data_IF_627038138024
#
_entry.id   IF_627038138024
#
_cell.length_a   1.000
_cell.length_b   1.000
_cell.length_c   1.000
_cell.angle_alpha   90.00
_cell.angle_beta   90.00
_cell.angle_gamma   90.00
#
_symmetry.space_group_name_H-M   'P 1'
#
loop_
_entity.id
_entity.type
_entity.pdbx_description
1 polymer ?
#
# COMPACT_ATOMS: atom_id res chain seq x y z
N UNK A 1 30.01 43.76 -35.47
CA UNK A 1 29.06 43.40 -34.97
C UNK A 1 29.30 41.88 -34.10
N UNK A 2 29.42 41.58 -33.23
CA UNK A 2 30.40 40.47 -32.46
C UNK A 2 29.13 40.20 -31.45
N UNK A 3 28.64 39.20 -31.78
CA UNK A 3 27.80 37.96 -31.18
C UNK A 3 28.26 37.94 -29.42
N UNK A 4 27.42 38.49 -28.58
CA UNK A 4 27.79 38.35 -27.35
C UNK A 4 27.13 36.94 -26.68
N UNK A 5 27.77 36.11 -26.65
CA UNK A 5 27.56 34.42 -26.24
C UNK A 5 27.38 34.73 -24.88
N UNK A 6 25.70 34.57 -24.66
CA UNK A 6 25.63 34.63 -22.90
C UNK A 6 25.77 32.93 -22.47
N UNK A 7 26.39 32.97 -21.68
CA UNK A 7 26.89 31.86 -20.80
C UNK A 7 25.72 31.60 -19.78
N UNK A 8 24.70 30.45 -20.37
CA UNK A 8 23.33 30.27 -19.03
C UNK A 8 24.41 29.28 -18.30
N UNK A 9 24.36 30.20 -16.81
CA UNK A 9 24.68 29.50 -15.84
C UNK A 9 23.91 28.19 -15.50
N UNK A 10 24.79 27.07 -14.96
CA UNK A 10 23.75 25.91 -14.43
C UNK A 10 22.42 25.97 -13.46
N UNK A 11 21.48 26.07 -14.01
CA UNK A 11 20.36 26.26 -12.35
C UNK A 11 20.53 24.92 -11.76
N UNK A 12 21.34 25.69 -10.69
CA UNK A 12 21.56 24.99 -9.31
C UNK A 12 20.07 24.43 -9.10
N UNK A 13 20.33 22.95 -9.32
CA UNK A 13 18.66 22.48 -9.37
C UNK A 13 19.10 22.00 -7.02
N UNK A 14 18.54 21.94 -6.35
CA UNK A 14 18.55 22.06 -5.07
C UNK A 14 18.93 20.82 -4.78
N UNK A 15 19.75 20.14 -3.60
CA UNK A 15 20.07 18.71 -3.40
C UNK A 15 18.74 18.16 -2.72
N UNK A 16 18.58 17.03 -3.39
CA UNK A 16 17.20 16.45 -3.00
C UNK A 16 17.34 16.17 -0.98
N UNK A 17 16.43 16.04 -0.59
CA UNK A 17 16.32 16.38 0.48
C UNK A 17 16.47 14.86 0.98
N UNK A 18 16.41 13.84 0.47
CA UNK A 18 17.22 12.59 0.82
C UNK A 18 18.64 11.97 0.36
N UNK A 19 18.92 13.04 -0.03
CA UNK A 19 20.74 12.95 -0.40
C UNK A 19 21.45 13.83 0.77
N UNK A 20 20.44 14.60 1.33
CA UNK A 20 21.49 16.00 2.11
C UNK A 20 22.05 15.01 3.09
N UNK A 21 22.91 15.95 4.11
CA UNK A 21 23.62 15.30 4.93
C UNK A 21 22.44 15.70 6.37
N UNK A 22 22.43 14.69 7.22
CA UNK A 22 21.59 15.26 8.37
C UNK A 22 22.59 16.13 9.45
N UNK A 23 22.74 17.01 10.07
CA UNK A 23 23.38 17.42 11.04
C UNK A 23 23.63 16.83 12.68
N UNK A 24 22.22 16.07 12.72
CA UNK A 24 22.54 14.63 13.74
C UNK A 24 23.31 13.75 14.17
N UNK A 25 23.84 13.14 12.48
CA UNK A 25 23.96 12.59 12.55
C UNK A 25 26.11 12.48 12.18
N UNK A 26 25.93 13.61 11.75
CA UNK A 26 27.81 14.10 11.23
C UNK A 26 28.98 13.30 11.36
N UNK A 27 28.93 13.04 12.78
CA UNK A 27 29.65 12.08 13.71
C UNK A 27 29.56 10.93 13.85
N UNK A 28 28.38 10.35 13.67
CA UNK A 28 28.07 9.10 14.01
C UNK A 28 28.90 7.92 14.17
N UNK A 29 29.43 7.80 13.26
CA UNK A 29 30.94 7.25 13.66
C UNK A 29 32.10 7.05 14.64
N UNK A 30 31.55 8.05 15.54
CA UNK A 30 32.13 8.30 16.48
C UNK A 30 31.27 7.73 17.69
N UNK A 31 29.88 7.66 17.70
CA UNK A 31 28.90 7.36 18.93
C UNK A 31 29.29 5.55 19.31
N UNK A 32 28.89 5.40 20.60
CA UNK A 32 28.56 3.99 20.62
C UNK A 32 27.13 3.60 20.38
N UNK A 33 27.80 2.31 20.78
CA UNK A 33 25.85 1.60 20.22
C UNK A 33 24.94 1.79 20.32
N UNK A 34 24.93 2.55 22.23
CA UNK A 34 23.54 2.84 22.70
C UNK A 34 23.41 4.59 22.24
N UNK A 35 24.03 5.23 21.60
CA UNK A 35 24.13 6.53 21.11
C UNK A 35 23.50 6.64 19.93
N UNK A 36 24.05 5.30 18.69
CA UNK A 36 23.78 5.03 17.29
C UNK A 36 22.11 4.75 17.37
N UNK A 37 21.85 3.69 18.27
CA UNK A 37 19.87 3.44 18.48
C UNK A 37 19.12 4.52 18.98
N UNK A 38 19.52 5.33 20.03
CA UNK A 38 18.66 6.54 20.23
C UNK A 38 18.67 7.37 19.13
N UNK A 39 20.35 7.87 18.75
CA UNK A 39 19.37 8.63 16.81
C UNK A 39 18.42 8.36 16.65
N UNK A 40 18.68 6.63 15.98
CA UNK A 40 17.68 6.59 15.03
C UNK A 40 16.43 6.28 15.43
N UNK A 41 16.22 6.14 16.50
CA UNK A 41 14.86 5.96 17.18
C UNK A 41 14.30 7.28 17.29
N UNK A 42 15.47 8.45 17.68
CA UNK A 42 14.54 9.90 17.72
C UNK A 42 14.07 10.49 16.41
N UNK A 43 15.04 9.89 15.44
CA UNK A 43 15.05 9.94 13.91
C UNK A 43 13.68 8.95 13.43
N UNK A 44 13.86 8.08 13.82
CA UNK A 44 12.00 7.12 13.48
C UNK A 44 10.90 7.84 13.67
N UNK A 45 10.83 8.13 15.00
CA UNK A 45 9.68 9.09 15.36
C UNK A 45 9.34 10.32 14.74
N UNK A 46 9.87 11.21 13.54
CA UNK A 46 9.86 11.80 12.82
C UNK A 46 8.57 10.92 11.88
N UNK A 47 9.02 9.83 11.21
CA UNK A 47 7.98 9.41 9.89
C UNK A 47 6.47 9.75 10.03
N UNK A 48 6.18 9.34 10.83
CA UNK A 48 5.05 9.39 11.89
C UNK A 48 4.05 9.99 11.53
N UNK A 49 4.82 11.77 12.12
CA UNK A 49 4.17 12.75 11.53
C UNK A 49 4.46 13.34 9.80
N UNK A 50 5.26 12.82 9.23
CA UNK A 50 5.47 13.06 7.82
C UNK A 50 4.23 12.15 6.95
N UNK A 51 4.08 11.18 7.43
CA UNK A 51 3.06 10.43 6.73
C UNK A 51 1.56 10.83 7.12
N UNK A 52 1.10 11.60 8.32
CA UNK A 52 0.03 12.10 9.08
C UNK A 52 0.10 13.60 7.87
N UNK A 53 0.67 14.46 7.27
CA UNK A 53 0.85 15.22 6.60
C UNK A 53 -0.10 15.01 5.06
N UNK A 54 0.26 13.65 5.06
CA UNK A 54 -0.49 13.61 3.71
C UNK A 54 -1.09 12.47 3.88
N UNK A 55 -2.32 12.47 4.79
CA UNK A 55 -3.41 11.93 5.20
C UNK A 55 -4.70 12.51 3.93
N UNK A 56 -4.35 13.42 3.67
CA UNK A 56 -5.73 13.60 2.61
C UNK A 56 -5.39 12.86 1.39
N UNK A 57 -4.23 12.87 0.81
CA UNK A 57 -3.54 12.40 -0.23
C UNK A 57 -3.53 10.94 -0.35
N UNK A 58 -3.37 10.19 1.02
CA UNK A 58 -3.86 8.71 1.11
C UNK A 58 -5.43 8.35 1.13
N UNK A 59 -5.90 9.32 1.76
CA UNK A 59 -7.48 9.33 1.71
C UNK A 59 -7.92 9.10 0.06
N UNK A 60 -7.54 10.02 -0.53
CA UNK A 60 -8.04 9.87 -1.84
C UNK A 60 -7.36 8.66 -2.71
N UNK A 61 -6.03 8.58 -2.86
CA UNK A 61 -5.77 6.74 -3.15
C UNK A 61 -6.74 6.33 -2.83
N UNK A 62 -6.79 5.93 -1.65
CA UNK A 62 -7.60 4.66 -0.81
C UNK A 62 -9.29 4.09 -1.42
N UNK A 63 -9.98 6.11 -1.84
CA UNK A 63 -11.26 5.67 -2.47
C UNK A 63 -10.97 5.48 -3.76
N UNK A 64 -9.99 5.75 -4.74
CA UNK A 64 -10.07 5.80 -5.98
C UNK A 64 -9.36 4.60 -6.35
N UNK A 65 -8.69 3.68 -5.74
CA UNK A 65 -7.87 2.31 -5.50
C UNK A 65 -9.49 1.24 -5.38
N UNK A 66 -10.54 1.68 -4.30
CA UNK A 66 -11.47 0.94 -3.62
C UNK A 66 -12.64 0.82 -4.97
N UNK A 67 -12.28 1.90 -5.90
CA UNK A 67 -13.40 2.07 -6.71
C UNK A 67 -13.15 1.34 -7.99
N UNK A 68 -11.72 1.37 -7.65
CA UNK A 68 -10.74 0.40 -9.25
C UNK A 68 -11.47 -0.90 -8.80
N UNK A 69 -10.81 -1.62 -7.70
CA UNK A 69 -11.34 -3.12 -7.26
C UNK A 69 -13.14 -3.46 -7.29
N UNK A 70 -13.89 -2.21 -7.26
CA UNK A 70 -15.42 -2.70 -7.12
C UNK A 70 -15.65 -2.80 -8.87
N UNK A 71 -14.74 -2.30 -9.71
CA UNK A 71 -14.66 -2.41 -11.18
C UNK A 71 -14.11 -3.41 -11.72
N UNK A 72 -13.54 -4.31 -10.96
CA UNK A 72 -12.64 -5.46 -11.36
C UNK A 72 -11.16 -4.88 -11.87
N UNK A 73 -10.45 -3.54 -11.77
CA UNK A 73 -9.21 -3.39 -11.86
C UNK A 73 -8.35 -4.16 -10.70
N UNK A 74 -7.41 -3.43 -11.14
CA UNK A 74 -6.13 -4.51 -9.83
C UNK A 74 -5.25 -3.11 -9.59
N UNK A 75 -4.80 -2.88 -8.21
CA UNK A 75 -3.11 -2.52 -8.03
C UNK A 75 -1.88 -3.30 -7.86
N UNK A 76 -1.33 -1.76 -8.72
CA UNK A 76 -0.05 -2.01 -9.11
C UNK A 76 1.00 -1.31 -8.27
N UNK A 77 2.39 -2.07 -7.72
CA UNK A 77 3.36 -1.35 -7.03
C UNK A 77 4.53 -1.21 -8.36
N UNK A 78 5.22 -0.64 -8.33
CA UNK A 78 6.69 -0.68 -9.19
C UNK A 78 7.39 0.54 -8.50
N UNK A 79 8.89 -0.20 -8.26
CA UNK A 79 9.94 0.59 -7.59
C UNK A 79 11.53 -0.24 -8.11
N UNK A 80 12.00 0.40 -7.29
CA UNK A 80 13.60 -0.52 -7.68
C UNK A 80 14.01 -0.29 -6.06
N UNK A 81 14.78 -1.45 -5.65
CA UNK A 81 15.86 -1.41 -4.99
C UNK A 81 14.43 -1.74 -3.49
N UNK A 82 14.78 -0.89 -2.61
CA UNK A 82 13.83 -1.13 -1.40
C UNK A 82 12.26 -0.77 -1.69
N UNK A 83 12.22 0.04 -2.54
CA UNK A 83 10.54 1.08 -2.75
C UNK A 83 10.35 -0.72 -3.92
N UNK A 84 10.78 -1.44 -4.47
CA UNK A 84 9.93 -2.53 -5.12
C UNK A 84 9.60 -3.25 -4.20
N UNK A 85 10.58 -4.37 -3.57
CA UNK A 85 10.37 -4.79 -2.05
C UNK A 85 9.73 -5.02 -1.44
N UNK A 86 9.42 -3.54 -0.84
CA UNK A 86 8.13 -3.36 -0.32
C UNK A 86 7.02 -2.96 -0.65
N UNK A 87 6.93 -2.76 -1.94
CA UNK A 87 5.44 -3.15 -2.94
C UNK A 87 5.13 -4.39 -3.23
N UNK A 88 6.33 -5.68 -3.38
CA UNK A 88 6.25 -7.12 -3.13
C UNK A 88 5.78 -7.63 -1.99
N UNK A 89 6.30 -6.80 -0.66
CA UNK A 89 5.65 -7.10 0.63
C UNK A 89 4.25 -7.01 0.84
N UNK A 90 4.00 -5.61 0.60
CA UNK A 90 2.38 -5.30 0.97
C UNK A 90 1.75 -5.92 0.10
N UNK A 91 1.78 -6.13 -1.69
CA UNK A 91 1.14 -7.30 -2.23
C UNK A 91 0.76 -8.73 -1.71
N UNK A 92 2.06 -9.01 -1.12
CA UNK A 92 1.84 -10.76 -0.84
C UNK A 92 1.39 -10.59 0.58
N UNK A 93 1.28 -9.88 1.54
CA UNK A 93 0.13 -9.79 2.28
C UNK A 93 -1.26 -9.83 2.22
N UNK A 94 -1.49 -9.35 1.26
CA UNK A 94 -2.87 -9.05 0.64
C UNK A 94 -3.64 -10.76 0.61
N UNK A 95 -3.44 -11.44 0.11
CA UNK A 95 -4.27 -13.00 -0.45
C UNK A 95 -4.39 -13.19 0.88
N UNK A 96 -3.18 -13.95 2.09
CA UNK A 96 -3.78 -14.54 3.03
C UNK A 96 -3.89 -13.43 4.46
N UNK A 97 -4.22 -12.01 4.23
CA UNK A 97 -4.81 -11.01 4.70
C UNK A 97 -6.45 -10.41 4.87
N UNK A 98 -6.67 -11.07 3.18
CA UNK A 98 -8.27 -10.48 2.83
C UNK A 98 -8.64 -11.13 1.73
N UNK A 99 -8.33 -12.75 1.59
CA UNK A 99 -8.57 -13.99 0.70
C UNK A 99 -8.45 -13.00 -0.89
N UNK A 100 -7.79 -12.37 -1.39
CA UNK A 100 -7.84 -11.74 -2.69
C UNK A 100 -7.49 -12.85 -3.47
N UNK A 101 -7.87 -12.91 -4.87
CA UNK A 101 -6.65 -13.31 -5.46
C UNK A 101 -5.41 -12.43 -5.48
N UNK A 102 -4.71 -13.12 -5.80
CA UNK A 102 -2.82 -12.72 -6.12
C UNK A 102 -2.66 -11.58 -7.01
N UNK A 103 -3.28 -12.08 -8.13
CA UNK A 103 -3.32 -10.87 -8.89
C UNK A 103 -4.12 -9.39 -8.93
N UNK A 104 -4.93 -9.26 -7.84
CA UNK A 104 -5.75 -8.01 -7.49
C UNK A 104 -4.65 -6.70 -6.72
N UNK A 105 -3.48 -7.34 -6.28
CA UNK A 105 -2.78 -6.24 -5.92
C UNK A 105 -0.37 -7.07 -6.12
N UNK A 106 -0.18 -6.28 -7.20
CA UNK A 106 0.72 -7.54 -7.34
C UNK A 106 2.36 -5.97 -7.57
N UNK A 107 3.16 -6.38 -6.84
CA UNK A 107 4.47 -5.75 -6.89
C UNK A 107 5.23 -5.93 -7.92
N UNK A 108 5.92 -5.28 -8.37
CA UNK A 108 6.68 -4.98 -9.47
C UNK A 108 8.06 -4.54 -9.09
N UNK A 109 9.06 -4.94 -9.31
CA UNK A 109 10.77 -4.73 -8.78
C UNK A 109 11.26 -4.87 -10.25
N UNK A 110 11.84 -3.19 -9.71
CA UNK A 110 13.25 -3.40 -11.65
C UNK A 110 14.28 -4.37 -11.09
N UNK A 111 14.32 -5.12 -12.72
CA UNK A 111 15.45 -6.82 -12.41
C UNK A 111 14.78 -7.39 -11.96
N UNK A 112 13.47 -7.91 -11.80
CA UNK A 112 12.39 -9.02 -11.54
C UNK A 112 12.78 -9.58 -10.39
N UNK A 113 12.34 -10.85 -10.22
CA UNK A 113 12.38 -11.94 -9.28
C UNK A 113 13.54 -11.99 -8.67
N UNK A 114 14.48 -11.76 -9.26
CA UNK A 114 16.04 -11.73 -8.61
C UNK A 114 16.39 -10.71 -7.79
N UNK A 115 15.78 -9.52 -8.33
CA UNK A 115 16.18 -8.03 -7.14
C UNK A 115 15.74 -8.27 -5.92
N UNK A 116 14.69 -8.81 -5.64
CA UNK A 116 14.23 -9.37 -4.40
C UNK A 116 15.50 -9.84 -3.20
N UNK A 117 16.33 -10.74 -3.66
CA UNK A 117 17.39 -11.11 -2.54
C UNK A 117 19.08 -10.36 -2.66
N UNK A 118 18.64 -9.70 -4.38
CA UNK A 118 19.81 -9.35 -4.60
C UNK A 118 19.53 -8.26 -5.22
N UNK A 119 20.76 -6.97 -5.57
CA UNK A 119 20.79 -5.84 -5.95
C UNK A 119 20.71 -5.94 -7.42
N UNK A 120 20.25 -5.54 -8.51
CA UNK A 120 20.55 -5.72 -10.04
C UNK A 120 21.01 -3.93 -10.06
N UNK A 121 22.15 -3.96 -10.42
CA UNK A 121 23.04 -2.76 -11.18
C UNK A 121 22.30 -2.03 -11.89
N UNK A 122 22.10 -0.74 -12.59
CA UNK A 122 21.45 -0.02 -13.59
C UNK A 122 19.92 -0.73 -13.83
N UNK A 123 19.33 -1.16 -13.45
CA UNK A 123 18.04 -1.47 -13.67
C UNK A 123 16.70 -0.58 -13.59
N UNK A 124 17.62 0.06 -12.65
CA UNK A 124 16.58 1.30 -11.59
C UNK A 124 16.55 2.73 -13.08
N UNK A 125 17.43 2.39 -13.78
CA UNK A 125 17.84 3.53 -14.85
C UNK A 125 17.02 3.23 -16.22
N UNK A 126 16.60 2.06 -16.23
CA UNK A 126 15.85 1.68 -17.69
C UNK A 126 14.53 2.11 -17.78
N UNK A 127 13.75 3.09 -18.64
CA UNK A 127 12.43 3.21 -18.23
C UNK A 127 11.74 2.52 -19.35
N UNK A 128 12.38 1.66 -20.18
CA UNK A 128 11.48 0.92 -20.77
C UNK A 128 11.31 0.00 -20.54
N UNK A 129 11.93 -0.77 -19.48
CA UNK A 129 11.47 -2.18 -18.53
C UNK A 129 10.32 -1.61 -18.09
N UNK A 130 10.11 -0.99 -17.63
CA UNK A 130 9.05 -1.00 -16.62
C UNK A 130 7.50 -1.08 -17.60
N UNK A 131 7.79 -0.79 -18.60
CA UNK A 131 6.41 -0.52 -19.62
C UNK A 131 6.19 -2.26 -19.96
N UNK A 132 7.70 -2.93 -20.61
CA UNK A 132 7.38 -4.14 -20.68
C UNK A 132 6.61 -5.31 -19.23
N UNK A 133 7.48 -4.79 -18.28
CA UNK A 133 6.60 -5.74 -16.66
C UNK A 133 5.45 -5.04 -17.21
N UNK A 134 4.45 -4.02 -17.11
CA UNK A 134 3.26 -3.77 -17.13
C UNK A 134 2.74 -4.57 -18.56
N UNK A 135 2.88 -4.67 -19.47
CA UNK A 135 2.34 -5.00 -20.52
C UNK A 135 2.31 -6.87 -20.29
N UNK A 136 3.39 -7.37 -19.89
CA UNK A 136 3.48 -8.54 -19.30
C UNK A 136 2.28 -9.26 -18.31
N UNK A 137 1.87 -8.02 -17.54
CA UNK A 137 1.07 -8.47 -17.02
C UNK A 137 -0.36 -7.60 -17.18
N UNK A 138 -0.86 -7.33 -18.81
CA UNK A 138 -2.08 -6.89 -19.21
C UNK A 138 -2.20 -5.69 -18.38
N UNK A 139 -1.26 -4.67 -18.32
CA UNK A 139 -1.46 -3.81 -17.31
C UNK A 139 -2.49 -2.79 -18.03
N UNK A 140 -3.75 -2.10 -17.77
CA UNK A 140 -4.95 -1.52 -18.31
C UNK A 140 -5.09 -0.11 -17.92
N UNK A 141 -6.43 0.59 -18.72
CA UNK A 141 -6.81 1.89 -18.27
C UNK A 141 -7.51 2.04 -16.81
N UNK A 142 -8.09 0.30 -16.84
CA UNK A 142 -9.03 -0.25 -15.06
C UNK A 142 -8.17 0.03 -13.84
N UNK A 143 -6.66 -0.06 -14.24
CA UNK A 143 -5.60 -0.27 -12.77
C UNK A 143 -5.70 0.64 -12.76
N UNK A 144 -4.49 0.19 -11.27
CA UNK A 144 -3.87 1.19 -10.65
C UNK A 144 -2.81 1.87 -10.48
N UNK A 145 -1.69 2.36 -10.67
CA UNK A 145 -0.45 2.59 -10.52
C UNK A 145 0.22 3.13 -9.32
N UNK A 146 0.85 2.85 -8.52
CA UNK A 146 1.59 3.44 -7.70
C UNK A 146 3.38 3.23 -7.49
N UNK A 147 3.63 4.45 -8.24
CA UNK A 147 4.93 3.91 -8.70
C UNK A 147 5.73 4.83 -7.67
N UNK A 148 6.96 4.10 -7.18
CA UNK A 148 7.87 4.27 -5.49
C UNK A 148 8.94 4.46 -5.70
N UNK A 149 9.81 5.58 -5.86
CA UNK A 149 10.97 6.12 -6.27
C UNK A 149 11.00 7.16 -4.73
N UNK A 150 11.29 6.49 -3.40
CA UNK A 150 11.81 7.61 -2.60
C UNK A 150 12.76 9.25 -2.54
N UNK A 151 13.71 8.55 -3.75
CA UNK A 151 14.19 9.74 -4.66
C UNK A 151 13.36 10.99 -4.86
N UNK A 152 12.35 10.39 -5.85
CA UNK A 152 11.27 10.87 -6.83
C UNK A 152 11.71 11.12 -8.16
N UNK A 153 12.70 10.63 -8.63
CA UNK A 153 13.51 10.55 -9.93
C UNK A 153 14.20 9.66 -10.64
N UNK A 154 13.49 8.31 -10.06
CA UNK A 154 14.00 6.84 -10.40
C UNK A 154 13.26 6.59 -12.16
N UNK A 155 14.70 6.46 -13.21
CA UNK A 155 14.15 6.37 -14.65
C UNK A 155 12.83 5.62 -14.84
N UNK A 156 13.07 3.90 -13.94
CA UNK A 156 11.98 3.02 -14.27
C UNK A 156 10.73 3.15 -13.47
N UNK A 157 10.59 3.84 -12.78
CA UNK A 157 9.30 4.33 -11.82
C UNK A 157 8.65 5.64 -12.75
N UNK A 158 9.35 6.50 -13.66
CA UNK A 158 9.29 7.50 -14.21
C UNK A 158 8.17 6.92 -15.35
N UNK A 159 8.75 5.79 -16.23
CA UNK A 159 8.80 5.36 -17.23
C UNK A 159 7.70 4.40 -17.56
N UNK A 160 7.31 3.76 -15.88
CA UNK A 160 6.31 3.21 -15.69
C UNK A 160 4.77 4.26 -15.15
N UNK A 161 5.34 5.25 -14.70
CA UNK A 161 3.93 6.50 -14.55
C UNK A 161 3.23 6.46 -16.08
N UNK A 162 4.59 7.42 -16.89
CA UNK A 162 4.47 7.60 -18.14
C UNK A 162 3.68 6.79 -18.93
N UNK A 163 3.57 5.44 -19.11
CA UNK A 163 3.03 4.55 -19.98
C UNK A 163 1.64 4.15 -19.10
N UNK A 164 1.43 4.13 -18.04
CA UNK A 164 0.32 3.85 -17.14
C UNK A 164 -0.92 5.26 -17.75
N UNK A 165 -0.17 6.58 -17.41
CA UNK A 165 -0.97 7.87 -18.32
C UNK A 165 -1.52 7.85 -19.40
N UNK A 166 -0.67 7.24 -20.32
CA UNK A 166 -0.32 7.01 -21.57
C UNK A 166 -1.90 5.99 -22.08
N UNK A 167 -2.09 5.11 -21.05
CA UNK A 167 -3.86 4.20 -21.44
C UNK A 167 -4.76 4.99 -20.25
N UNK A 168 -4.60 5.79 -19.77
CA UNK A 168 -5.90 6.88 -19.05
C UNK A 168 -5.86 5.38 -17.58
N UNK A 169 -4.82 4.48 -17.14
CA UNK A 169 -5.00 4.34 -15.64
C UNK A 169 -4.74 5.34 -14.76
N UNK A 170 -5.02 4.65 -13.54
CA UNK A 170 -4.97 6.18 -12.81
C UNK A 170 -3.29 5.93 -12.03
N UNK A 171 -2.65 7.02 -11.98
CA UNK A 171 -1.15 7.29 -11.21
C UNK A 171 -0.95 8.01 -10.27
N UNK A 172 -0.61 7.42 -9.10
CA UNK A 172 -0.26 7.92 -7.66
C UNK A 172 1.67 7.70 -7.71
N UNK A 173 1.76 8.82 -7.35
CA UNK A 173 3.18 8.68 -6.84
C UNK A 173 3.85 8.60 -5.68
N UNK A 174 4.44 8.02 -5.31
CA UNK A 174 5.46 8.22 -3.95
C UNK A 174 6.50 8.82 -3.76
N UNK A 175 6.79 9.54 -2.95
CA UNK A 175 8.63 10.16 -2.70
C UNK A 175 8.46 10.82 -1.95
N UNK A 176 9.98 10.76 -1.10
CA UNK A 176 10.33 11.65 0.00
C UNK A 176 10.72 13.15 -0.32
N UNK A 177 10.62 13.63 -1.18
CA UNK A 177 11.39 14.84 -1.68
C UNK A 177 9.90 15.63 -2.26
N UNK A 178 10.30 17.06 -1.74
CA UNK A 178 9.19 17.71 -1.64
C UNK A 178 8.60 18.69 -3.40
N UNK A 179 9.90 18.31 -4.08
CA UNK A 179 9.78 18.53 -5.44
C UNK A 179 10.53 17.69 -6.51
N UNK A 180 9.75 16.90 -6.89
CA UNK A 180 10.69 15.76 -7.68
C UNK A 180 9.96 15.51 -9.45
N UNK A 181 10.10 14.75 -10.08
CA UNK A 181 10.25 14.34 -11.43
C UNK A 181 8.41 13.66 -10.98
N UNK A 182 8.90 13.14 -10.10
CA UNK A 182 7.36 12.53 -9.84
C UNK A 182 6.42 13.07 -9.58
N UNK A 183 6.02 14.30 -9.16
CA UNK A 183 5.37 15.32 -8.98
C UNK A 183 4.74 15.82 -10.26
N UNK A 184 5.40 15.50 -11.40
CA UNK A 184 4.94 16.18 -12.73
C UNK A 184 4.32 14.58 -13.72
N UNK A 185 4.51 13.38 -13.27
CA UNK A 185 4.40 12.28 -13.85
C UNK A 185 3.66 11.37 -13.17
N UNK A 186 2.87 11.64 -12.22
CA UNK A 186 1.72 11.27 -11.67
C UNK A 186 0.37 12.24 -11.35
N UNK A 187 -0.49 11.77 -10.99
CA UNK A 187 -2.13 12.33 -11.36
C UNK A 187 -2.02 12.77 -9.72
N UNK A 188 -1.80 11.79 -8.56
CA UNK A 188 -2.05 12.19 -7.43
C UNK A 188 -0.22 11.89 -6.74
N UNK A 189 -0.07 12.66 -5.84
CA UNK A 189 1.28 12.51 -5.52
C UNK A 189 1.23 12.43 -3.84
N UNK A 190 1.31 11.34 -2.81
CA UNK A 190 2.17 11.03 -1.54
C UNK A 190 3.37 11.08 -1.45
N UNK A 191 3.75 12.41 -0.90
CA UNK A 191 4.95 12.96 -0.12
C UNK A 191 5.66 13.20 1.15
N UNK A 192 5.58 11.99 1.63
CA UNK A 192 5.95 12.00 3.27
C UNK A 192 7.37 12.72 3.11
N UNK A 193 7.56 13.63 3.24
CA UNK A 193 9.29 14.29 3.70
C UNK A 193 9.67 13.99 5.08
N UNK A 194 10.60 12.72 5.26
CA UNK A 194 11.30 12.62 6.60
C UNK A 194 12.37 13.36 6.58
N UNK A 195 12.86 14.05 6.08
CA UNK A 195 14.28 14.94 6.24
C UNK A 195 15.51 13.73 5.87
N UNK A 196 16.72 14.26 6.09
CA UNK A 196 17.95 13.70 5.94
C UNK A 196 17.82 13.04 6.73
N UNK A 197 18.56 11.45 5.87
CA UNK A 197 18.83 9.96 6.53
C UNK A 197 19.95 9.75 7.50
N UNK A 198 19.53 9.15 8.73
CA UNK A 198 20.87 9.15 9.86
C UNK A 198 22.17 8.85 8.67
N UNK A 199 22.09 7.96 7.83
CA UNK A 199 23.33 7.94 6.99
C UNK A 199 22.67 8.37 5.72
N UNK A 200 23.58 9.51 5.06
CA UNK A 200 23.17 10.27 4.14
C UNK A 200 22.68 9.20 2.73
N UNK A 201 21.79 9.44 2.22
CA UNK A 201 21.23 8.99 1.02
C UNK A 201 21.07 7.14 1.26
N UNK A 202 21.06 6.72 2.49
CA UNK A 202 20.72 5.66 3.10
C UNK A 202 18.76 5.51 3.18
N UNK A 203 17.82 5.63 1.80
CA UNK A 203 16.83 6.28 1.93
C UNK A 203 15.78 4.59 2.23
N UNK A 204 16.82 3.10 2.64
CA UNK A 204 16.20 2.25 3.29
C UNK A 204 16.12 2.29 4.72
N UNK A 205 15.83 3.62 5.33
CA UNK A 205 15.49 3.97 7.07
C UNK A 205 14.07 4.54 6.64
N UNK A 206 14.53 5.91 7.02
CA UNK A 206 13.07 6.80 7.20
C UNK A 206 12.08 6.27 6.37
N UNK A 207 12.96 6.94 5.20
CA UNK A 207 11.87 6.87 3.60
C UNK A 207 10.99 5.87 3.54
N UNK A 208 12.01 4.08 4.04
CA UNK A 208 11.36 2.93 3.30
C UNK A 208 10.50 2.69 4.61
N UNK A 209 10.17 3.35 5.76
CA UNK A 209 9.30 3.74 6.64
C UNK A 209 8.03 4.15 6.47
N UNK A 210 8.23 5.55 6.10
CA UNK A 210 7.22 5.89 5.76
C UNK A 210 6.33 5.05 4.29
N UNK A 211 7.42 4.64 3.30
CA UNK A 211 6.60 3.73 2.14
C UNK A 211 5.94 2.83 2.82
N UNK A 212 6.59 1.89 3.59
CA UNK A 212 5.73 0.46 4.05
C UNK A 212 4.28 1.33 4.83
N UNK A 213 4.58 2.29 5.90
CA UNK A 213 2.85 2.17 6.40
C UNK A 213 1.94 3.30 5.47
N UNK A 214 2.72 4.16 4.32
CA UNK A 214 1.51 4.39 3.71
C UNK A 214 0.82 3.26 2.99
N UNK A 215 1.84 2.17 2.00
CA UNK A 215 1.57 1.34 1.28
C UNK A 215 0.54 0.22 1.76
N UNK A 216 0.50 -0.21 3.63
CA UNK A 216 -0.32 -0.53 4.42
C UNK A 216 -1.84 -0.19 4.18
N UNK A 217 -1.26 1.56 4.74
CA UNK A 217 -2.80 2.29 4.65
C UNK A 217 -3.26 2.29 3.24
N UNK A 218 -2.58 2.38 2.10
CA UNK A 218 -3.61 2.45 0.70
C UNK A 218 -4.46 0.53 0.61
N UNK A 219 -3.52 -0.59 0.89
CA UNK A 219 -4.30 -1.90 1.00
C UNK A 219 -5.35 -1.77 1.82
N UNK A 220 -5.00 -1.71 2.90
CA UNK A 220 -5.55 -1.76 4.50
C UNK A 220 -7.06 -1.20 4.38
N UNK A 221 -7.23 -0.08 3.66
CA UNK A 221 -8.12 1.31 3.63
C UNK A 221 -9.07 0.87 2.38
N UNK A 222 -8.38 0.39 1.06
CA UNK A 222 -9.37 -0.01 0.21
C UNK A 222 -10.07 -1.20 0.27
N UNK A 223 -9.45 -2.57 1.07
CA UNK A 223 -10.09 -3.60 1.33
C UNK A 223 -11.20 -3.55 2.33
N UNK A 224 -10.90 -2.38 3.16
CA UNK A 224 -11.73 -1.93 4.55
C UNK A 224 -13.22 -1.32 3.52
N UNK A 225 -12.96 -0.13 2.30
CA UNK A 225 -13.95 0.21 1.42
C UNK A 225 -14.75 -0.98 0.92
N UNK A 226 -14.07 -2.16 0.39
CA UNK A 226 -14.82 -3.32 -0.51
C UNK A 226 -15.27 -4.25 0.32
N UNK A 227 -15.23 -3.73 1.83
CA UNK A 227 -16.17 -5.08 2.35
C UNK A 227 -15.15 -6.33 3.16
N UNK A 228 -14.29 -6.14 2.77
CA UNK A 228 -13.26 -6.80 3.32
C UNK A 228 -13.01 -7.37 5.06
N UNK A 229 -13.72 -6.02 5.89
CA UNK A 229 -13.47 -6.10 7.17
C UNK A 229 -15.59 -6.13 7.60
N UNK A 230 -15.58 -6.40 8.81
CA UNK A 230 -16.85 -6.16 10.15
C UNK A 230 -16.29 -5.83 11.06
N UNK A 231 -16.62 -4.41 11.21
CA UNK A 231 -15.42 -3.80 12.41
C UNK A 231 -14.21 -3.79 12.23
N UNK A 232 -13.45 -3.98 13.16
CA UNK A 232 -12.01 -4.47 13.44
C UNK A 232 -11.85 -6.04 12.58
N UNK A 233 -12.66 -6.61 12.55
CA UNK A 233 -12.50 -8.22 12.31
C UNK A 233 -12.22 -8.52 10.74
N UNK A 234 -11.52 -9.13 10.32
CA UNK A 234 -11.21 -9.54 8.83
C UNK A 234 -12.01 -10.65 8.99
N UNK A 235 -13.09 -10.61 8.02
CA UNK A 235 -14.50 -11.57 8.04
C UNK A 235 -14.40 -12.12 6.54
N UNK A 236 -13.45 -11.50 5.91
CA UNK A 236 -13.40 -11.98 4.62
C UNK A 236 -12.20 -12.86 4.32
N UNK A 237 -12.06 -14.14 5.22
CA UNK A 237 -10.57 -15.44 5.31
C UNK A 237 -11.37 -16.81 4.93
N UNK A 238 -10.58 -17.14 4.36
CA UNK A 238 -10.59 -18.39 3.89
C UNK A 238 -9.44 -19.30 4.37
N UNK A 239 -10.18 -20.28 5.49
CA UNK A 239 -8.86 -20.92 6.40
C UNK A 239 -8.44 -22.08 5.70
N UNK A 240 -6.83 -21.75 5.51
CA UNK A 240 -6.17 -22.68 5.24
C UNK A 240 -5.24 -23.34 5.30
N UNK A 241 -5.42 -23.11 6.93
CA UNK A 241 -4.59 -23.82 7.85
C UNK A 241 -5.12 -23.62 9.48
N UNK A 242 -5.07 -24.62 10.50
CA UNK A 242 -5.05 -24.84 11.86
C UNK A 242 -5.62 -23.27 12.76
N UNK A 243 -4.71 -22.47 12.25
CA UNK A 243 -4.59 -21.11 13.11
C UNK A 243 -6.02 -20.15 12.30
N UNK A 244 -6.10 -20.39 10.86
CA UNK A 244 -6.93 -19.58 10.55
C UNK A 244 -8.66 -20.12 10.70
N UNK A 245 -8.29 -21.39 10.76
CA UNK A 245 -10.12 -22.32 11.41
C UNK A 245 -10.55 -21.94 12.96
N UNK A 246 -9.15 -21.62 13.68
CA UNK A 246 -9.52 -21.31 14.76
C UNK A 246 -9.89 -19.70 14.82
N UNK A 247 -9.40 -18.74 14.14
CA UNK A 247 -9.66 -17.22 14.03
C UNK A 247 -10.95 -17.11 13.09
N UNK A 248 -11.41 -18.15 12.17
CA UNK A 248 -12.76 -17.85 11.91
C UNK A 248 -13.85 -18.41 12.81
N UNK A 249 -13.52 -19.34 13.39
CA UNK A 249 -14.31 -19.54 14.52
C UNK A 249 -14.46 -18.07 16.06
N UNK A 250 -13.71 -18.33 16.55
CA UNK A 250 -13.70 -17.13 17.08
C UNK A 250 -14.32 -15.91 16.74
N UNK A 251 -14.55 -15.37 15.69
CA UNK A 251 -14.75 -14.22 14.78
C UNK A 251 -16.47 -14.28 14.44
N UNK A 252 -16.79 -15.47 14.53
CA UNK A 252 -18.04 -16.02 14.26
C UNK A 252 -18.41 -16.04 15.61
N UNK A 253 -17.77 -16.52 16.78
CA UNK A 253 -18.47 -16.26 18.21
C UNK A 253 -18.94 -15.06 18.72
N UNK A 254 -17.55 -14.00 18.58
CA UNK A 254 -17.90 -12.70 19.05
C UNK A 254 -18.79 -12.27 18.31
N UNK A 255 -19.02 -12.17 16.93
CA UNK A 255 -19.82 -11.63 16.00
C UNK A 255 -21.40 -12.02 16.32
N UNK A 256 -21.85 -13.15 16.56
CA UNK A 256 -22.85 -13.77 16.97
C UNK A 256 -23.10 -14.13 18.23
N UNK A 257 -22.59 -13.96 19.18
CA UNK A 257 -23.02 -14.66 20.56
C UNK A 257 -22.90 -16.27 20.09
N UNK A 258 -23.19 -16.65 19.16
CA UNK A 258 -23.02 -18.65 19.28
C UNK A 258 -21.72 -19.17 20.12
N UNK A 259 -22.40 -20.06 21.03
CA UNK A 259 -21.49 -21.17 21.39
C UNK A 259 -19.90 -21.38 20.47
N UNK A 260 -18.86 -22.16 20.77
CA UNK A 260 -18.11 -22.87 19.53
C UNK A 260 -18.83 -23.54 18.94
N UNK A 261 -19.36 -25.10 19.59
CA UNK A 261 -20.02 -26.13 18.74
C UNK A 261 -20.79 -25.29 17.99
N UNK A 262 -21.59 -24.48 17.60
CA UNK A 262 -22.51 -24.13 17.10
C UNK A 262 -22.15 -23.37 15.95
N UNK A 263 -20.99 -22.22 16.15
CA UNK A 263 -20.47 -21.46 15.23
C UNK A 263 -19.55 -22.63 13.93
N UNK A 264 -19.17 -23.95 15.03
CA UNK A 264 -18.39 -24.69 13.73
C UNK A 264 -19.55 -25.13 13.23
N UNK A 265 -20.64 -25.43 13.56
CA UNK A 265 -21.74 -26.35 12.63
C UNK A 265 -21.92 -25.45 11.53
N UNK A 266 -22.37 -23.76 11.96
CA UNK A 266 -23.06 -23.41 11.14
C UNK A 266 -21.86 -22.71 10.02
N UNK A 267 -20.30 -22.62 10.38
CA UNK A 267 -19.12 -22.50 9.32
C UNK A 267 -19.27 -23.96 8.56
N UNK A 268 -19.13 -25.04 8.63
CA UNK A 268 -19.45 -25.96 8.10
C UNK A 268 -20.24 -25.85 6.76
N UNK A 269 -21.60 -25.43 7.46
CA UNK A 269 -22.71 -25.45 6.52
C UNK A 269 -22.32 -24.43 5.60
N UNK A 270 -21.71 -23.31 5.67
CA UNK A 270 -21.45 -22.20 5.00
C UNK A 270 -20.22 -22.19 4.38
N UNK A 271 -19.33 -23.51 4.20
CA UNK A 271 -18.12 -24.20 3.63
C UNK A 271 -17.07 -23.58 3.92
N UNK A 272 -17.15 -22.87 5.20
CA UNK A 272 -16.37 -22.02 5.88
C UNK A 272 -16.18 -20.96 5.89
N UNK A 273 -16.58 -19.87 4.78
CA UNK A 273 -17.16 -18.86 4.67
C UNK A 273 -17.76 -17.57 5.81
N UNK A 274 -17.02 -17.32 6.48
CA UNK A 274 -16.83 -16.27 7.67
C UNK A 274 -18.08 -15.41 7.61
N UNK A 275 -18.25 -14.61 6.34
CA UNK A 275 -19.38 -13.84 6.16
C UNK A 275 -20.87 -14.30 6.24
N UNK A 276 -21.17 -15.67 5.46
CA UNK A 276 -21.94 -16.29 5.23
C UNK A 276 -22.44 -16.76 6.59
N UNK A 277 -21.56 -17.73 6.99
CA UNK A 277 -21.87 -18.10 8.37
C UNK A 277 -22.23 -16.88 9.61
N UNK A 278 -22.16 -15.57 9.86
CA UNK A 278 -22.37 -14.61 10.36
C UNK A 278 -23.77 -14.26 10.00
N UNK A 279 -24.31 -14.11 8.29
CA UNK A 279 -25.23 -13.53 7.95
C UNK A 279 -26.21 -14.92 8.53
N UNK A 280 -26.16 -16.32 8.01
CA UNK A 280 -27.08 -17.36 8.38
C UNK A 280 -27.45 -16.85 9.81
N UNK A 281 -26.50 -17.31 10.94
CA UNK A 281 -26.04 -16.92 12.12
C UNK A 281 -27.66 -15.79 12.65
N UNK A 282 -26.89 -14.75 11.98
CA UNK A 282 -27.70 -13.43 12.72
C UNK A 282 -28.92 -13.24 11.96
N UNK A 283 -29.28 -13.32 11.03
CA UNK A 283 -30.78 -13.36 10.17
C UNK A 283 -31.80 -14.74 9.67
N UNK A 284 -30.90 -15.69 10.91
CA UNK A 284 -31.85 -17.37 10.17
C UNK A 284 -32.11 -17.47 9.00
N UNK A 285 -30.98 -17.29 7.89
CA UNK A 285 -30.94 -17.76 6.46
C UNK A 285 -30.07 -19.46 6.15
N UNK A 286 -30.59 -19.38 5.46
CA UNK A 286 -29.60 -20.67 4.76
C UNK A 286 -28.64 -19.99 3.78
N UNK A 287 -27.23 -20.74 3.67
CA UNK A 287 -26.12 -20.78 2.52
C UNK A 287 -26.34 -20.11 1.62
N UNK A 288 -27.19 -21.17 0.65
CA UNK A 288 -27.69 -20.30 -0.73
C UNK A 288 -28.22 -18.74 -0.45
N UNK A 289 -28.73 -18.52 0.25
CA UNK A 289 -29.48 -16.89 0.73
C UNK A 289 -28.78 -16.20 1.09
N UNK A 290 -28.10 -16.54 1.66
CA UNK A 290 -26.93 -15.85 2.88
C UNK A 290 -26.23 -15.16 1.37
N UNK A 291 -25.43 -15.81 0.72
CA UNK A 291 -24.63 -15.72 -0.68
C UNK A 291 -24.90 -14.63 -1.58
N UNK A 292 -26.34 -14.91 -2.35
CA UNK A 292 -27.57 -14.47 -3.00
C UNK A 292 -27.10 -12.69 -2.36
N UNK A 293 -27.47 -12.26 -0.85
CA UNK A 293 -28.17 -11.50 0.00
C UNK A 293 -26.42 -10.62 -0.30
N UNK A 294 -25.15 -10.94 0.37
CA UNK A 294 -24.19 -10.16 0.14
C UNK A 294 -23.38 -10.02 -1.14
N UNK A 295 -23.98 -10.99 -2.33
CA UNK A 295 -23.42 -10.95 -3.74
C UNK A 295 -24.88 -9.49 -4.33
N UNK A 296 -25.47 -9.56 -3.96
CA UNK A 296 -26.35 -8.22 -4.19
C UNK A 296 -25.72 -6.75 -3.30
N UNK A 297 -25.17 -6.96 -2.70
CA UNK A 297 -24.52 -5.64 -1.95
C UNK A 297 -22.90 -5.66 -1.84
N UNK A 298 -22.16 -6.58 -3.16
CA UNK A 298 -20.74 -6.23 -3.05
C UNK A 298 -20.21 -6.79 -2.15
N UNK A 299 -20.27 -8.11 -1.27
CA UNK A 299 -20.08 -8.50 0.09
C UNK A 299 -20.08 -8.21 0.63
N UNK A 300 -20.55 -6.65 1.25
CA UNK A 300 -20.74 -5.82 2.20
C UNK A 300 -21.69 -6.44 3.51
N UNK A 301 -20.70 -7.16 3.94
CA UNK A 301 -21.78 -7.79 5.21
C UNK A 301 -22.71 -7.02 6.05
N UNK A 302 -22.22 -5.87 6.43
CA UNK A 302 -23.35 -4.73 7.19
C UNK A 302 -24.38 -4.15 6.54
N UNK A 303 -24.13 -4.02 5.17
CA UNK A 303 -24.94 -3.83 4.28
C UNK A 303 -26.07 -5.02 4.46
N UNK A 304 -25.66 -6.24 4.06
CA UNK A 304 -26.52 -7.43 4.01
C UNK A 304 -27.40 -7.77 5.12
N UNK A 305 -25.90 -7.52 6.46
CA UNK A 305 -27.04 -7.61 7.91
C UNK A 305 -28.15 -6.33 8.10
N UNK A 306 -28.26 -4.97 7.22
CA UNK A 306 -29.41 -3.95 7.09
C UNK A 306 -29.40 -3.73 8.38
N UNK A 307 -28.16 -2.82 8.47
CA UNK A 307 -27.91 -1.58 9.91
C UNK A 307 -27.42 -0.51 9.06
N UNK A 308 -27.99 0.26 9.73
CA UNK A 308 -27.47 1.73 9.20
C UNK A 308 -26.24 2.12 9.39
N UNK A 309 -25.83 3.46 8.92
CA UNK A 309 -24.04 4.04 8.97
C UNK A 309 -23.76 4.33 9.89
N UNK A 310 -23.16 3.51 10.65
CA UNK A 310 -22.94 5.01 11.83
C UNK A 310 -21.21 5.19 11.47
N UNK A 311 -21.45 6.62 11.90
CA UNK A 311 -19.94 7.10 11.30
C UNK A 311 -19.38 7.16 12.16
N UNK A 312 -17.72 7.65 11.84
CA UNK A 312 -16.53 7.03 12.81
C UNK A 312 -16.65 7.66 14.42
N UNK A 313 -16.27 7.14 15.09
CA UNK A 313 -16.08 7.50 16.40
C UNK A 313 -14.49 7.22 16.45
N UNK A 314 -14.18 8.32 16.55
CA UNK A 314 -12.37 8.94 16.86
C UNK A 314 -12.76 9.35 17.93
N UNK A 315 -12.33 8.59 19.12
CA UNK A 315 -11.88 9.43 20.58
C UNK A 315 -10.51 9.65 20.64
N UNK A 316 -9.98 11.26 20.29
CA UNK A 316 -9.22 11.41 20.17
C UNK A 316 -8.82 11.70 21.79
N UNK A 317 -7.66 10.72 22.59
CA UNK A 317 -6.81 10.79 23.57
C UNK A 317 -6.43 9.23 24.01
N UNK A 318 -5.49 8.75 23.71
CA UNK A 318 -4.69 8.37 24.58
C UNK A 318 -3.19 8.27 24.35
#
# INVERSE_FOLDING_TARGET
MTIALTSSSPQHNPQPTTEQRNPRSQHIHSFSAAEIVELMNAEDARVVAAVQRERANIAQAIEQIADRFRHGGRLFYLGAGTSGRLGVLDASECPPTFSTPPEMVVGLIAGGATALTRAIEGAEDDRQQAQRDLQQHQFSAADALVGIATSGGTPYVLGGLDYARSLGALTIGFSCNEASPIHQAADLVIAPVVGPEVVSGSTRLKAGTATKMVLNMLTTGAMILIGKTYGNWMVDLKASNSKLKLRSLRIVCEITGLTAAEASTVLERCQGEVKTAILCALRELDAPTARQRLAACGGQLRQALGERSAGPQFTEGD
#
